data_IF_062781861318
#
_entry.id   IF_062781861318
#
_cell.length_a   1.000
_cell.length_b   1.000
_cell.length_c   1.000
_cell.angle_alpha   90.00
_cell.angle_beta   90.00
_cell.angle_gamma   90.00
#
_symmetry.space_group_name_H-M   'P 1'
#
loop_
_entity.id
_entity.type
_entity.pdbx_description
1 polymer ?
#
# COMPACT_ATOMS: atom_id res chain seq x y z
N UNK A 1 41.44 -11.52 53.71
CA UNK A 1 40.04 -11.75 53.57
C UNK A 1 40.02 -10.10 52.57
N UNK A 2 39.63 -10.19 51.46
CA UNK A 2 38.63 -9.61 50.82
C UNK A 2 38.26 -10.46 49.75
N UNK A 3 37.04 -10.72 49.73
CA UNK A 3 36.49 -11.20 48.86
C UNK A 3 35.43 -9.74 47.52
N UNK A 4 35.51 -10.01 46.07
CA UNK A 4 34.53 -9.81 45.86
C UNK A 4 34.53 -8.01 44.96
N UNK A 5 33.77 -7.78 43.90
CA UNK A 5 33.46 -8.39 42.69
C UNK A 5 33.70 -8.01 41.06
N UNK A 6 33.70 -8.98 40.43
CA UNK A 6 33.81 -8.53 39.04
C UNK A 6 32.74 -7.79 39.04
N UNK A 7 32.86 -6.45 37.95
CA UNK A 7 31.95 -5.84 37.14
C UNK A 7 32.07 -5.95 35.45
N UNK A 8 30.80 -6.84 35.15
CA UNK A 8 30.52 -6.67 33.71
C UNK A 8 30.47 -5.33 33.17
N UNK A 9 31.21 -4.78 32.26
CA UNK A 9 30.74 -3.95 31.40
C UNK A 9 30.52 -4.33 29.90
N UNK A 10 28.90 -3.65 30.40
CA UNK A 10 27.62 -4.08 28.96
C UNK A 10 27.93 -3.91 27.78
N UNK A 11 28.31 -4.60 26.84
CA UNK A 11 28.39 -4.53 24.87
C UNK A 11 28.19 -2.95 24.91
N UNK A 12 28.65 -2.08 24.47
CA UNK A 12 28.30 -1.07 24.14
C UNK A 12 28.69 -1.42 22.26
N UNK A 13 27.63 -1.74 22.10
CA UNK A 13 27.24 -1.77 20.22
C UNK A 13 26.50 -1.01 20.09
N UNK A 14 27.49 0.37 20.10
CA UNK A 14 27.48 1.37 19.29
C UNK A 14 28.02 1.69 18.07
N UNK A 15 27.37 0.91 17.12
CA UNK A 15 28.07 0.56 15.72
C UNK A 15 27.50 2.08 15.11
N UNK A 16 28.25 3.30 15.21
CA UNK A 16 28.70 4.47 14.44
C UNK A 16 28.60 3.98 12.46
N UNK A 17 27.01 4.39 12.36
CA UNK A 17 26.51 4.08 10.85
C UNK A 17 27.52 4.91 9.92
N UNK A 18 28.63 5.12 9.47
CA UNK A 18 29.30 5.50 8.27
C UNK A 18 28.31 5.61 7.16
N UNK A 19 28.40 6.79 6.57
CA UNK A 19 26.77 6.69 5.50
C UNK A 19 27.19 5.89 4.39
N UNK A 20 26.30 4.68 4.77
CA UNK A 20 26.04 4.09 3.48
C UNK A 20 24.51 4.21 3.28
N UNK A 21 24.37 4.55 1.94
CA UNK A 21 23.12 4.27 1.16
C UNK A 21 22.10 3.33 1.70
N UNK A 22 21.39 3.43 2.32
CA UNK A 22 20.23 2.39 2.67
C UNK A 22 19.90 1.19 1.50
N UNK A 23 19.65 0.22 1.32
CA UNK A 23 19.82 -0.39 0.33
C UNK A 23 18.52 -0.25 -0.08
N UNK A 24 18.08 -0.58 -1.30
CA UNK A 24 16.84 -0.50 -2.13
C UNK A 24 15.82 -1.16 -1.06
N UNK A 25 14.69 -0.73 -1.04
CA UNK A 25 13.66 -1.81 -0.13
C UNK A 25 13.34 -3.00 -1.33
N UNK A 26 13.51 -4.29 -1.24
CA UNK A 26 13.25 -5.44 -1.59
C UNK A 26 11.50 -5.61 -1.21
N UNK A 27 11.50 -6.81 -2.48
CA UNK A 27 9.91 -7.18 -2.59
C UNK A 27 9.53 -7.62 -1.38
N UNK A 28 10.15 -8.27 -0.78
CA UNK A 28 9.53 -8.88 0.51
C UNK A 28 9.34 -8.35 1.67
N UNK A 29 10.60 -7.12 1.80
CA UNK A 29 10.47 -6.09 3.06
C UNK A 29 9.33 -5.39 2.20
N UNK A 30 8.68 -4.90 1.26
CA UNK A 30 8.00 -4.08 1.27
C UNK A 30 6.37 -5.39 1.15
N UNK A 31 6.25 -6.27 1.58
CA UNK A 31 4.91 -6.88 1.67
C UNK A 31 5.25 -7.01 2.96
N UNK A 32 5.67 -7.73 3.68
CA UNK A 32 6.00 -7.34 5.10
C UNK A 32 5.42 -5.86 5.83
N UNK A 33 6.18 -5.00 5.22
CA UNK A 33 5.72 -3.49 5.30
C UNK A 33 4.44 -3.28 5.75
N UNK A 34 3.59 -3.84 4.18
CA UNK A 34 2.25 -3.95 4.04
C UNK A 34 1.32 -4.22 4.92
N UNK A 35 2.13 -5.72 5.40
CA UNK A 35 1.10 -6.83 6.14
C UNK A 35 1.42 -5.91 7.80
N UNK A 36 2.47 -5.46 8.24
CA UNK A 36 2.46 -4.67 9.14
C UNK A 36 1.51 -3.23 9.63
N UNK A 37 1.64 -2.70 8.46
CA UNK A 37 0.60 -1.50 8.29
C UNK A 37 -0.87 -1.41 8.16
N UNK A 38 -1.18 -2.42 7.80
CA UNK A 38 -2.67 -3.03 7.49
C UNK A 38 -3.16 -3.42 9.08
N UNK A 39 -2.49 -3.78 10.13
CA UNK A 39 -2.70 -4.38 11.12
C UNK A 39 -2.76 -3.30 12.26
N UNK A 40 -2.55 -1.85 11.46
CA UNK A 40 -2.75 -0.97 12.64
C UNK A 40 -3.72 -0.05 11.74
N UNK A 41 -5.09 -0.20 12.65
CA UNK A 41 -6.25 0.45 11.35
C UNK A 41 -6.00 2.14 11.82
N UNK A 42 -5.58 2.71 13.09
CA UNK A 42 -4.96 3.81 13.44
C UNK A 42 -4.34 4.29 12.11
N UNK A 43 -3.32 3.86 11.33
CA UNK A 43 -2.73 4.17 10.35
C UNK A 43 -3.36 4.11 9.41
N UNK A 44 -4.46 3.88 8.76
CA UNK A 44 -5.86 3.77 7.97
C UNK A 44 -6.24 4.85 7.88
N UNK A 45 -6.93 5.39 9.17
CA UNK A 45 -7.28 6.56 9.14
C UNK A 45 -6.91 7.84 8.56
N UNK A 46 -7.91 8.61 8.31
CA UNK A 46 -7.07 10.11 7.21
C UNK A 46 -7.71 11.45 8.39
N UNK A 47 -7.74 11.14 9.60
CA UNK A 47 -8.38 12.38 10.25
C UNK A 47 -6.95 13.00 10.73
N UNK A 48 -6.99 14.10 10.82
CA UNK A 48 -5.85 15.33 11.29
C UNK A 48 -5.60 15.53 12.34
N UNK A 49 -7.02 15.21 13.52
CA UNK A 49 -7.21 15.34 14.51
C UNK A 49 -5.23 15.26 15.41
N UNK A 50 -5.32 16.39 16.16
CA UNK A 50 -3.80 16.43 17.20
C UNK A 50 -3.62 14.50 17.88
N UNK A 51 -4.44 14.34 18.59
CA UNK A 51 -5.05 13.10 19.17
C UNK A 51 -4.19 11.87 18.16
N UNK A 52 -5.16 12.06 17.27
CA UNK A 52 -5.09 11.12 15.86
C UNK A 52 -3.21 10.95 15.26
N UNK A 53 -3.06 12.00 15.30
CA UNK A 53 -1.99 12.66 15.05
C UNK A 53 -0.77 11.95 15.62
N UNK A 54 -0.65 11.41 17.33
CA UNK A 54 0.45 11.31 18.09
C UNK A 54 -0.07 9.67 18.18
N UNK A 55 -1.34 9.45 17.94
CA UNK A 55 -1.46 8.18 17.63
C UNK A 55 -0.56 7.26 16.71
N UNK A 56 -1.11 7.70 15.58
CA UNK A 56 -0.40 7.14 13.86
C UNK A 56 1.11 7.55 14.35
N UNK A 57 1.46 8.31 14.96
CA UNK A 57 3.12 8.53 15.23
C UNK A 57 3.89 7.42 16.37
N UNK A 58 2.75 6.93 17.05
CA UNK A 58 3.23 5.82 18.11
C UNK A 58 2.92 4.47 17.37
N UNK A 59 1.61 4.35 16.47
CA UNK A 59 1.96 3.06 15.49
C UNK A 59 2.91 2.71 14.39
N UNK A 60 3.69 4.11 13.89
CA UNK A 60 4.65 3.77 12.81
C UNK A 60 5.81 3.40 13.86
N UNK A 61 6.23 3.95 15.32
CA UNK A 61 7.00 3.26 16.24
C UNK A 61 7.38 1.72 16.15
N UNK A 62 5.87 2.02 16.58
CA UNK A 62 5.47 -0.54 16.77
C UNK A 62 5.88 -0.99 15.46
N UNK A 63 5.44 -0.13 14.06
CA UNK A 63 5.54 -0.83 13.35
C UNK A 63 7.60 -0.55 12.72
N UNK A 64 8.15 0.39 13.10
CA UNK A 64 9.01 0.44 12.89
C UNK A 64 10.22 -0.76 13.95
N UNK A 65 9.60 -0.72 15.19
CA UNK A 65 9.86 -1.70 16.14
C UNK A 65 9.80 -3.50 15.55
N UNK A 66 8.80 -3.57 15.11
CA UNK A 66 8.29 -5.05 14.82
C UNK A 66 9.58 -5.48 13.25
N UNK A 67 9.32 -3.90 12.41
CA UNK A 67 9.85 -4.69 10.84
C UNK A 67 11.69 -4.49 11.07
N UNK A 68 12.14 -4.04 12.46
CA UNK A 68 13.93 -4.39 12.75
C UNK A 68 13.72 -5.67 13.49
N UNK A 69 12.81 -6.01 13.84
CA UNK A 69 12.75 -7.32 14.72
C UNK A 69 13.04 -8.48 14.04
N UNK A 70 12.66 -8.39 13.18
CA UNK A 70 12.12 -9.32 12.24
C UNK A 70 13.42 -9.57 11.51
N UNK A 71 15.00 -9.24 11.63
CA UNK A 71 16.12 -9.92 11.63
C UNK A 71 16.18 -10.20 10.21
N UNK A 72 15.49 -10.34 9.12
CA UNK A 72 15.78 -10.23 7.75
C UNK A 72 16.03 -9.01 7.06
N UNK A 73 15.54 -7.78 7.42
CA UNK A 73 15.57 -6.52 6.97
C UNK A 73 17.07 -5.68 7.53
N UNK A 74 17.34 -4.91 6.33
CA UNK A 74 18.10 -3.88 6.96
C UNK A 74 17.68 -2.67 7.98
N UNK A 75 17.98 -2.10 9.33
CA UNK A 75 17.42 -1.27 10.29
C UNK A 75 17.01 -0.21 9.81
N UNK A 76 15.85 -0.16 9.53
CA UNK A 76 14.87 1.59 9.23
C UNK A 76 14.30 2.31 10.08
N UNK A 77 14.80 3.84 9.98
CA UNK A 77 14.26 4.53 10.66
C UNK A 77 12.38 4.40 10.39
N UNK A 78 11.65 4.86 11.21
CA UNK A 78 10.11 5.45 10.82
C UNK A 78 9.78 6.31 10.05
N UNK A 79 10.76 7.14 9.66
CA UNK A 79 10.69 8.35 8.60
C UNK A 79 10.93 7.39 7.27
N UNK A 80 11.97 6.29 7.16
CA UNK A 80 12.15 5.58 5.84
C UNK A 80 11.33 4.66 5.98
N UNK A 81 10.71 4.49 6.84
CA UNK A 81 9.30 3.49 6.43
C UNK A 81 7.88 4.04 5.49
N UNK A 82 7.65 5.73 6.45
CA UNK A 82 6.82 5.66 5.97
C UNK A 82 6.97 6.54 4.40
N UNK A 83 8.47 6.96 4.12
CA UNK A 83 8.11 7.32 2.72
C UNK A 83 8.36 5.64 1.49
N UNK A 84 8.72 4.35 2.17
CA UNK A 84 8.01 3.80 1.11
C UNK A 84 7.10 3.33 1.15
N UNK A 85 6.11 3.88 2.21
CA UNK A 85 4.68 3.57 2.37
C UNK A 85 3.68 4.39 1.59
N UNK A 86 4.61 5.93 1.47
CA UNK A 86 3.57 6.84 0.64
C UNK A 86 4.16 6.15 -1.10
N UNK A 87 5.51 5.77 -1.47
CA UNK A 87 5.75 5.21 -2.88
C UNK A 87 4.79 4.19 -3.25
N UNK A 88 4.39 3.00 -2.01
CA UNK A 88 3.12 2.18 -2.21
C UNK A 88 2.23 2.52 -2.99
N UNK A 89 1.96 3.56 -1.66
CA UNK A 89 0.12 3.90 -1.91
C UNK A 89 0.22 4.70 -3.02
N UNK A 90 1.01 5.29 -3.85
CA UNK A 90 1.12 6.14 -5.20
C UNK A 90 1.25 4.87 -6.02
N UNK A 91 2.53 3.88 -6.23
CA UNK A 91 1.87 3.17 -7.09
C UNK A 91 0.76 2.39 -7.22
N UNK A 92 -0.15 2.36 -6.02
CA UNK A 92 -1.25 1.28 -6.31
C UNK A 92 -2.22 2.22 -6.84
N UNK A 93 -2.11 3.83 -6.82
CA UNK A 93 -3.01 5.02 -7.41
C UNK A 93 -2.83 4.82 -9.27
N UNK A 94 -1.57 5.29 -9.05
CA UNK A 94 -1.40 4.80 -10.46
C UNK A 94 -2.07 4.02 -11.49
N UNK A 95 -1.71 2.33 -10.97
CA UNK A 95 -2.26 1.22 -11.12
C UNK A 95 -3.72 1.05 -11.77
N UNK A 96 -4.66 1.57 -10.48
CA UNK A 96 -5.78 2.06 -10.58
C UNK A 96 -6.26 2.85 -11.54
N UNK A 97 -5.65 4.15 -11.77
CA UNK A 97 -5.96 4.76 -12.70
C UNK A 97 -5.60 4.74 -13.91
N UNK A 98 -4.77 3.81 -14.76
CA UNK A 98 -4.45 3.18 -15.69
C UNK A 98 -5.22 2.16 -16.12
N UNK A 99 -5.61 1.22 -15.06
CA UNK A 99 -6.81 0.21 -15.00
C UNK A 99 -8.21 1.35 -15.54
N UNK A 100 -8.59 1.86 -14.65
CA UNK A 100 -9.74 2.89 -15.46
C UNK A 100 -9.70 3.94 -16.85
N UNK A 101 -8.34 4.20 -17.34
CA UNK A 101 -8.11 4.84 -18.00
C UNK A 101 -8.17 3.65 -19.70
N UNK A 102 -7.81 2.64 -19.31
CA UNK A 102 -7.57 1.15 -20.34
C UNK A 102 -9.34 1.33 -20.76
N UNK A 103 -10.65 0.95 -19.51
CA UNK A 103 -11.36 0.55 -19.58
C UNK A 103 -12.35 1.80 -20.44
N UNK A 104 -11.68 2.89 -20.46
CA UNK A 104 -12.56 4.00 -21.35
C UNK A 104 -12.39 3.50 -22.46
N UNK A 105 -11.20 3.46 -22.98
CA UNK A 105 -11.02 3.19 -24.33
C UNK A 105 -12.34 2.22 -25.48
N UNK A 106 -12.94 1.60 -25.05
CA UNK A 106 -14.06 1.32 -25.73
C UNK A 106 -15.11 1.90 -26.02
N UNK A 107 -15.15 2.63 -26.58
CA UNK A 107 -16.11 3.36 -27.01
C UNK A 107 -16.65 3.41 -28.56
N UNK A 108 -17.49 2.37 -29.02
CA UNK A 108 -17.73 1.82 -30.54
C UNK A 108 -18.23 2.75 -31.37
N UNK A 109 -18.45 2.88 -32.30
CA UNK A 109 -19.22 3.86 -33.21
C UNK A 109 -18.74 3.90 -34.69
N UNK A 110 -18.43 2.62 -35.23
CA UNK A 110 -18.85 2.29 -36.73
C UNK A 110 -20.26 2.34 -37.14
N UNK A 111 -20.94 3.34 -38.13
CA UNK A 111 -22.29 3.19 -38.21
C UNK A 111 -22.58 1.81 -38.79
N UNK A 112 -23.48 1.78 -38.43
CA UNK A 112 -24.06 0.49 -39.19
C UNK A 112 -24.59 1.14 -40.61
N UNK A 113 -24.51 0.09 -41.72
CA UNK A 113 -24.45 0.01 -42.69
C UNK A 113 -26.49 0.77 -43.68
N UNK A 114 -26.50 1.36 -44.42
CA UNK A 114 -28.43 1.45 -44.50
C UNK A 114 -28.60 0.24 -44.72
N UNK A 115 -29.97 -0.90 -43.83
CA UNK A 115 -30.02 -2.39 -44.81
C UNK A 115 -31.66 -1.38 -45.52
N UNK A 116 -31.68 -1.99 -46.86
CA UNK A 116 -32.52 -2.08 -47.85
C UNK A 116 -34.00 -2.29 -47.23
N UNK A 117 -34.88 -1.77 -47.54
CA UNK A 117 -36.22 -2.07 -47.08
C UNK A 117 -36.87 -3.27 -48.17
N UNK A 118 -36.91 -4.11 -47.07
CA UNK A 118 -37.59 -5.61 -48.16
C UNK A 118 -38.39 -6.52 -46.96
N UNK A 119 -39.63 -5.79 -46.95
CA UNK A 119 -41.34 -6.92 -46.80
C UNK A 119 -41.21 -8.09 -45.89
N UNK A 120 -42.09 -8.22 -45.16
CA UNK A 120 -42.36 -9.42 -44.40
C UNK A 120 -43.48 -9.21 -44.01
N UNK A 121 -44.64 -8.73 -44.00
CA UNK A 121 -46.07 -9.37 -43.99
C UNK A 121 -46.51 -9.93 -43.37
N UNK A 122 -47.55 -9.49 -42.33
CA UNK A 122 -48.80 -10.68 -42.28
C UNK A 122 -49.17 -11.25 -40.74
N UNK A 123 -50.06 -11.06 -39.96
CA UNK A 123 -50.70 -11.97 -38.76
C UNK A 123 -51.70 -10.61 -38.32
N UNK A 124 -52.75 -10.60 -38.65
CA UNK A 124 -53.89 -11.59 -38.54
C UNK A 124 -54.50 -11.80 -36.89
N UNK A 125 -55.52 -10.87 -36.38
CA UNK A 125 -56.23 -11.33 -35.98
C UNK A 125 -57.16 -10.45 -35.36
N UNK A 126 -58.98 -11.38 -35.46
CA UNK A 126 -59.95 -10.73 -35.65
C UNK A 126 -60.66 -10.07 -33.98
N UNK A 127 -61.83 -8.92 -34.46
CA UNK A 127 -62.69 -8.25 -33.40
C UNK A 127 -63.91 -8.83 -32.91
N UNK A 128 -64.27 -8.22 -32.12
CA UNK A 128 -65.58 -8.11 -31.44
C UNK A 128 -65.85 -7.59 -30.19
N UNK A 129 -66.74 -6.85 -29.68
CA UNK A 129 -68.20 -6.29 -30.20
C UNK A 129 -68.35 -5.16 -29.99
#
# INVERSE_FOLDING_TARGET
MESQPQQAVSSNDTLVLVGRRASPINSLEREHLTKLVRNEIILANESTDGKVMAMKKLAWERVALHFNAAGYCEKRTVYQLQKVWERIKGKAKHKHANVKCKSCKTGSGAAPPPIPEASANKVLTIPGT
#
